data_IF_832005805466
#
_entry.id   IF_832005805466
#
_cell.length_a   1.000
_cell.length_b   1.000
_cell.length_c   1.000
_cell.angle_alpha   90.00
_cell.angle_beta   90.00
_cell.angle_gamma   90.00
#
_symmetry.space_group_name_H-M   'P 1'
#
loop_
_entity.id
_entity.type
_entity.pdbx_description
1 polymer ?
#
# COMPACT_ATOMS: atom_id res chain seq x y z
N UNK A 1 5.06 -12.59 0.17
CA UNK A 1 4.55 -11.42 1.01
C UNK A 1 4.95 -10.20 0.06
N UNK A 2 5.84 -9.66 -0.74
CA UNK A 2 5.95 -8.59 -1.36
C UNK A 2 4.39 -8.75 -2.54
N UNK A 3 4.57 -10.13 -3.35
CA UNK A 3 3.52 -10.03 -4.71
C UNK A 3 1.94 -9.81 -4.01
N UNK A 4 1.51 -10.25 -2.96
CA UNK A 4 0.67 -10.09 -2.47
C UNK A 4 0.28 -8.61 -2.16
N UNK A 5 1.57 -8.25 -1.56
CA UNK A 5 1.26 -6.67 -0.48
C UNK A 5 1.16 -5.95 -2.02
N UNK A 6 1.99 -6.11 -3.08
CA UNK A 6 2.19 -4.88 -4.09
C UNK A 6 0.27 -5.09 -4.87
N UNK A 7 -0.28 -6.57 -5.16
CA UNK A 7 -1.15 -6.87 -6.01
C UNK A 7 -2.67 -5.46 -4.99
N UNK A 8 -2.51 -6.14 -3.43
CA UNK A 8 -3.22 -5.55 -2.76
C UNK A 8 -3.73 -4.34 -2.88
N UNK A 9 -1.94 -3.88 -2.70
CA UNK A 9 -1.77 -1.94 -2.87
C UNK A 9 -2.68 -1.66 -4.34
N UNK A 10 -2.19 -1.97 -5.41
CA UNK A 10 -2.89 -1.52 -6.88
C UNK A 10 -4.30 -1.91 -6.57
N UNK A 11 -4.62 -2.82 -6.30
CA UNK A 11 -6.23 -3.21 -6.64
C UNK A 11 -7.04 -2.29 -5.12
N UNK A 12 -6.32 -1.88 -3.99
CA UNK A 12 -7.04 -1.24 -3.44
C UNK A 12 -6.80 0.36 -3.80
N UNK A 13 -5.91 0.66 -4.20
CA UNK A 13 -5.72 1.95 -4.71
C UNK A 13 -6.97 2.62 -5.93
N UNK A 14 -6.88 1.36 -7.28
CA UNK A 14 -8.00 1.45 -7.72
C UNK A 14 -9.20 1.58 -7.54
N UNK A 15 -9.67 0.62 -6.71
CA UNK A 15 -11.16 0.70 -6.22
C UNK A 15 -11.37 1.62 -5.37
N UNK A 16 -10.57 2.69 -5.14
CA UNK A 16 -10.76 4.21 -4.40
C UNK A 16 -10.84 4.94 -5.36
N UNK A 17 -10.12 5.06 -6.89
CA UNK A 17 -9.55 5.92 -7.63
C UNK A 17 -8.53 6.74 -7.27
N UNK A 18 -7.72 6.80 -6.37
CA UNK A 18 -6.52 7.40 -6.33
C UNK A 18 -5.56 6.69 -7.34
N UNK A 19 -4.66 8.34 -7.35
CA UNK A 19 -3.87 8.51 -8.32
C UNK A 19 -2.51 7.63 -7.08
N UNK A 20 -0.98 7.36 -7.73
CA UNK A 20 -0.19 6.75 -6.67
C UNK A 20 -0.01 8.14 -5.93
N UNK A 21 0.23 9.32 -6.33
CA UNK A 21 0.59 10.47 -5.55
C UNK A 21 0.13 10.73 -4.76
N UNK A 22 -1.59 10.47 -4.79
CA UNK A 22 -2.50 10.93 -3.67
C UNK A 22 -2.17 10.19 -2.49
N UNK A 23 -1.48 8.88 -2.87
CA UNK A 23 -1.28 7.96 -1.55
C UNK A 23 -0.11 7.97 -0.88
N UNK A 24 0.71 8.49 -1.87
CA UNK A 24 1.82 8.76 -1.67
C UNK A 24 2.05 9.86 -0.45
N UNK A 25 1.50 11.44 -0.69
CA UNK A 25 0.71 12.52 0.24
C UNK A 25 0.23 12.37 1.16
N UNK A 26 -0.50 11.39 1.34
CA UNK A 26 -1.35 10.92 2.30
C UNK A 26 0.07 9.86 3.82
N UNK A 27 0.28 9.18 3.07
CA UNK A 27 1.42 8.38 3.41
C UNK A 27 2.61 9.53 3.98
N UNK A 28 2.60 10.62 3.69
CA UNK A 28 4.08 11.60 3.75
C UNK A 28 5.45 10.90 3.29
N UNK A 29 5.34 10.25 1.82
CA UNK A 29 6.26 9.76 1.15
C UNK A 29 6.68 10.03 -0.20
N UNK A 30 7.30 9.73 -0.54
CA UNK A 30 7.31 10.72 -2.42
C UNK A 30 6.72 9.76 -2.90
N UNK A 31 6.22 10.18 -3.84
CA UNK A 31 5.51 9.15 -5.27
C UNK A 31 6.41 7.66 -5.83
N UNK A 32 7.71 8.32 -6.17
CA UNK A 32 8.73 7.27 -6.49
C UNK A 32 8.70 5.74 -5.63
N UNK A 33 8.59 6.32 -3.84
CA UNK A 33 9.08 5.73 -3.09
C UNK A 33 7.42 4.38 -3.09
N UNK A 34 5.88 5.47 -3.39
CA UNK A 34 5.10 4.21 -3.08
C UNK A 34 4.73 3.23 -4.74
N UNK A 35 5.62 4.31 -5.67
CA UNK A 35 5.61 3.24 -6.35
C UNK A 35 6.63 1.86 -6.33
N UNK A 36 7.19 1.96 -5.94
CA UNK A 36 8.28 1.28 -5.38
C UNK A 36 7.79 -0.29 -4.99
N UNK A 37 7.14 0.45 -4.01
CA UNK A 37 6.30 -0.57 -3.35
C UNK A 37 5.56 -1.14 -4.01
N UNK A 38 4.30 -0.82 -5.55
CA UNK A 38 3.62 -1.30 -6.44
C UNK A 38 4.33 -2.21 -6.90
N UNK A 39 5.77 -1.67 -7.52
CA UNK A 39 6.50 -2.87 -8.53
C UNK A 39 7.22 -3.55 -7.34
N UNK A 40 7.07 -3.86 -6.28
CA UNK A 40 7.95 -5.13 -5.73
C UNK A 40 9.03 -4.56 -5.67
N UNK A 41 9.65 -3.40 -6.11
CA UNK A 41 11.33 -3.24 -5.67
C UNK A 41 11.39 -3.05 -4.34
N UNK A 42 10.50 -2.31 -3.40
CA UNK A 42 11.04 -1.93 -2.01
C UNK A 42 9.96 -2.32 -1.15
N UNK A 43 9.85 -2.55 0.42
CA UNK A 43 9.26 -2.85 1.26
C UNK A 43 8.83 -1.95 1.58
N UNK A 44 7.25 -1.53 2.54
CA UNK A 44 7.42 -0.20 3.21
C UNK A 44 7.79 -0.45 4.74
N UNK A 45 7.94 0.60 5.36
CA UNK A 45 8.52 0.15 7.00
C UNK A 45 7.35 -0.24 7.30
N UNK A 46 7.20 -0.61 8.74
CA UNK A 46 5.99 -0.47 9.48
C UNK A 46 4.86 0.28 9.68
N UNK A 47 5.78 1.77 9.81
CA UNK A 47 5.44 2.75 10.02
C UNK A 47 4.11 3.54 8.60
N UNK A 48 5.08 2.64 7.66
CA UNK A 48 4.49 3.37 6.20
C UNK A 48 3.21 2.10 6.09
N UNK A 49 3.39 1.16 6.45
CA UNK A 49 2.01 0.17 6.49
C UNK A 49 1.08 0.44 7.01
N UNK A 50 0.94 0.64 7.77
CA UNK A 50 0.34 1.35 9.08
C UNK A 50 -0.65 2.41 8.53
N UNK A 51 0.09 3.47 7.96
CA UNK A 51 -0.49 4.54 7.25
C UNK A 51 -1.38 4.36 5.99
N UNK A 52 -0.86 3.13 4.98
CA UNK A 52 -1.69 2.74 4.08
C UNK A 52 -2.74 1.84 4.55
N UNK A 53 -2.87 1.08 5.14
CA UNK A 53 -3.68 0.84 5.88
C UNK A 53 -5.21 1.31 6.83
N UNK A 54 -4.40 2.37 7.42
CA UNK A 54 -5.61 3.28 7.20
C UNK A 54 -6.44 3.79 6.79
N UNK A 55 -5.09 4.25 5.56
CA UNK A 55 -6.45 4.88 4.10
C UNK A 55 -6.92 4.20 3.87
N UNK A 56 -6.72 2.82 3.79
CA UNK A 56 -7.58 2.17 2.90
C UNK A 56 -8.36 1.35 3.75
N UNK A 57 -8.97 1.43 4.54
CA UNK A 57 -9.60 0.93 6.04
C UNK A 57 -9.15 -0.30 6.23
N UNK A 58 -8.02 -1.05 5.97
CA UNK A 58 -7.99 -2.26 6.12
C UNK A 58 -6.85 -2.62 6.58
N UNK A 59 -6.58 -4.17 7.36
CA UNK A 59 -5.77 -4.51 8.26
C UNK A 59 -4.44 -4.46 8.11
N UNK A 60 -3.16 -4.81 8.55
CA UNK A 60 -1.64 -5.19 8.16
C UNK A 60 -2.35 -6.42 7.63
N UNK A 61 -2.68 -7.69 8.73
CA UNK A 61 -2.81 -8.68 7.97
C UNK A 61 -3.34 -9.19 6.49
N UNK A 62 -4.36 -7.95 6.45
CA UNK A 62 -4.58 -8.16 5.06
C UNK A 62 -3.87 -7.84 4.28
N UNK A 63 -3.04 -6.65 3.91
CA UNK A 63 -2.31 -5.95 3.47
C UNK A 63 -1.32 -7.00 3.01
N UNK A 64 -0.52 -7.73 4.11
CA UNK A 64 0.67 -9.32 3.89
C UNK A 64 0.42 -10.10 3.06
N UNK A 65 -0.97 -10.35 3.09
CA UNK A 65 -1.66 -11.78 2.98
C UNK A 65 -1.57 -12.68 3.45
N UNK A 66 -1.92 -12.39 5.09
CA UNK A 66 -2.09 -13.44 6.25
C UNK A 66 -3.40 -13.42 6.99
N UNK A 67 -4.42 -12.31 6.19
CA UNK A 67 -6.06 -12.35 6.42
C UNK A 67 -6.63 -12.33 5.09
N UNK A 68 -7.52 -12.78 4.76
CA UNK A 68 -8.44 -12.57 3.76
C UNK A 68 -9.30 -11.24 3.71
N UNK A 69 -9.44 -10.77 5.23
CA UNK A 69 -9.96 -9.84 5.41
C UNK A 69 -9.54 -8.34 5.99
#
# INVERSE_FOLDING_TARGET
MREILSERLRTLRREKGYTQLQVAVYCDITEKAYQNYELMTREPKLEILIRIADLYGVSLDYLVGRSEK
#
